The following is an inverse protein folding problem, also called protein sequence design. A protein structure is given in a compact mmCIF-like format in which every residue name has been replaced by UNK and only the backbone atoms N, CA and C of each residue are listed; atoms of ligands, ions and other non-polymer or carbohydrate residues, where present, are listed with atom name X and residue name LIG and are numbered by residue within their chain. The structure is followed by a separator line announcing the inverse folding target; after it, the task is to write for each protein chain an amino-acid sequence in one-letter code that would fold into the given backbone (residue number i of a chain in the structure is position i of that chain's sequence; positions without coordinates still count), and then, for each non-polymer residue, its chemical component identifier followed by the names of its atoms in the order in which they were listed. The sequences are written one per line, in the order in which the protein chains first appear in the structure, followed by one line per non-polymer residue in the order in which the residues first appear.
data_IF_039045976383
#
_entry.id   IF_039045976383
#
_cell.length_a   1.000
_cell.length_b   1.000
_cell.length_c   1.000
_cell.angle_alpha   90.00
_cell.angle_beta   90.00
_cell.angle_gamma   90.00
#
_symmetry.space_group_name_H-M   'P 1'
#
loop_
_entity.id
_entity.type
_entity.pdbx_description
1 polymer ?
#
# COMPACT_ATOMS: atom_id res chain seq x y z
N UNK A 1 -15.65 11.80 -4.43
CA UNK A 1 -15.84 12.37 -3.40
C UNK A 1 -16.23 12.79 -2.50
N UNK A 2 -15.65 13.02 -2.59
CA UNK A 2 -15.99 13.78 -2.01
C UNK A 2 -15.84 14.01 -0.69
N UNK A 3 -17.20 14.48 -0.33
CA UNK A 3 -17.75 14.95 0.79
C UNK A 3 -18.16 13.73 1.80
N UNK A 4 -18.50 13.75 3.07
CA UNK A 4 -19.37 13.32 3.94
C UNK A 4 -20.44 13.56 3.77
N UNK A 5 -21.46 13.60 2.67
CA UNK A 5 -22.84 14.02 2.95
C UNK A 5 -23.49 13.39 3.36
N UNK A 6 -23.10 11.52 3.25
CA UNK A 6 -23.79 10.49 3.91
C UNK A 6 -23.70 10.35 5.21
N UNK A 7 -22.85 11.00 6.03
CA UNK A 7 -22.77 10.86 7.38
C UNK A 7 -21.74 10.41 8.13
N UNK A 8 -20.64 9.66 7.65
CA UNK A 8 -20.21 9.27 7.84
C UNK A 8 -18.89 9.55 8.33
N UNK A 9 -18.33 9.22 9.64
CA UNK A 9 -17.48 9.88 10.40
C UNK A 9 -16.12 10.13 10.03
N UNK A 10 -15.71 9.03 9.07
CA UNK A 10 -14.46 9.05 8.71
C UNK A 10 -14.68 9.48 6.82
N UNK A 11 -13.20 10.15 6.01
CA UNK A 11 -13.56 11.08 5.23
C UNK A 11 -12.69 10.08 3.79
N UNK A 12 -12.36 8.43 4.30
CA UNK A 12 -11.95 7.62 3.46
C UNK A 12 -11.26 6.94 4.20
N UNK A 13 -9.88 6.26 3.22
CA UNK A 13 -8.57 5.80 4.06
C UNK A 13 -7.58 6.73 3.91
N UNK A 14 -6.91 7.15 5.26
CA UNK A 14 -5.40 7.98 5.38
C UNK A 14 -4.53 7.47 4.67
N UNK A 15 -4.32 6.00 4.97
CA UNK A 15 -3.17 5.01 4.35
C UNK A 15 -3.91 3.74 3.80
N UNK A 16 -2.93 3.00 3.34
CA UNK A 16 -2.96 1.83 3.10
C UNK A 16 -1.63 0.77 3.19
N UNK A 17 -1.46 -0.32 3.84
CA UNK A 17 -0.11 -1.00 4.01
C UNK A 17 -0.24 -2.04 2.93
N UNK A 18 0.50 -2.63 2.40
CA UNK A 18 0.84 -3.61 1.50
C UNK A 18 2.16 -4.53 1.64
N UNK A 19 2.12 -5.65 2.10
CA UNK A 19 3.62 -6.38 2.53
C UNK A 19 3.90 -6.58 0.82
N UNK A 20 5.34 -6.78 0.39
CA UNK A 20 5.68 -7.09 -0.86
C UNK A 20 6.63 -8.18 -1.30
N UNK A 21 6.88 -8.69 -1.69
CA UNK A 21 7.88 -9.77 -1.97
C UNK A 21 9.18 -8.88 -2.49
N UNK A 22 8.86 -8.02 -3.37
CA UNK A 22 10.42 -6.84 -3.87
C UNK A 22 10.09 -5.65 -3.51
N UNK A 23 10.61 -5.00 -2.32
CA UNK A 23 9.86 -3.63 -2.14
C UNK A 23 10.77 -2.53 -3.19
N UNK A 24 12.09 -3.11 -3.40
CA UNK A 24 12.85 -1.93 -4.30
C UNK A 24 11.98 -1.78 -5.53
N UNK A 25 11.89 -2.97 -6.24
CA UNK A 25 10.76 -3.13 -7.82
C UNK A 25 9.17 -2.31 -7.27
N UNK A 26 8.58 -3.14 -6.97
CA UNK A 26 7.11 -1.93 -6.49
C UNK A 26 7.73 -0.78 -6.46
N UNK A 27 8.62 -0.25 -5.17
CA UNK A 27 8.48 1.22 -4.90
C UNK A 27 9.07 1.68 -6.37
N UNK A 28 9.96 1.30 -7.24
CA UNK A 28 9.90 1.38 -8.34
C UNK A 28 9.39 1.85 -8.98
N UNK A 29 8.00 0.75 -9.93
CA UNK A 29 7.01 0.60 -9.92
C UNK A 29 5.94 2.43 -9.85
N UNK A 30 5.75 2.23 -8.47
CA UNK A 30 4.93 3.17 -8.26
C UNK A 30 5.15 4.97 -8.29
N UNK A 31 6.65 4.98 -7.92
CA UNK A 31 7.34 6.19 -8.55
C UNK A 31 7.38 6.68 -9.86
N UNK A 32 8.21 5.82 -10.61
CA UNK A 32 9.03 5.54 -12.00
C UNK A 32 7.48 5.86 -13.13
N UNK A 33 6.26 5.15 -12.78
CA UNK A 33 5.66 4.44 -13.48
C UNK A 33 4.44 5.58 -13.27
N UNK A 34 3.83 5.44 -12.16
CA UNK A 34 2.44 5.95 -11.17
C UNK A 34 2.90 7.49 -10.99
N UNK A 35 4.14 7.87 -10.94
CA UNK A 35 4.44 9.18 -10.37
C UNK A 35 4.35 9.40 -8.93
N UNK A 36 4.19 8.54 -7.77
CA UNK A 36 4.05 8.66 -6.98
C UNK A 36 5.01 9.38 -6.08
N UNK A 37 5.49 9.69 -5.29
CA UNK A 37 6.85 10.54 -4.47
C UNK A 37 6.69 9.71 -2.74
N UNK A 38 7.73 9.34 -2.83
CA UNK A 38 7.86 8.90 -1.58
C UNK A 38 8.49 9.68 -0.26
N UNK A 39 7.61 9.80 0.80
CA UNK A 39 7.35 10.51 1.91
C UNK A 39 8.36 10.22 3.08
N UNK A 40 8.72 8.71 2.90
CA UNK A 40 9.06 8.83 4.52
C UNK A 40 10.08 6.90 3.78
N UNK A 41 10.75 6.91 5.31
CA UNK A 41 11.09 5.64 5.06
C UNK A 41 11.15 4.92 6.94
N UNK A 42 11.16 3.32 6.67
CA UNK A 42 11.88 2.62 7.87
C UNK A 42 12.91 1.80 7.36
N UNK A 43 14.22 1.98 7.08
CA UNK A 43 15.32 1.06 6.91
C UNK A 43 15.03 -0.05 7.57
N UNK A 44 15.10 -0.39 9.03
CA UNK A 44 15.74 -1.42 9.72
C UNK A 44 14.31 -2.74 9.62
N UNK A 45 13.61 -1.97 9.56
CA UNK A 45 12.02 -2.89 8.77
C UNK A 45 11.51 -2.56 7.51
N UNK A 46 12.59 -3.13 6.51
CA UNK A 46 12.40 -2.50 5.25
C UNK A 46 10.85 -1.90 4.66
N UNK A 47 10.94 -0.48 4.21
CA UNK A 47 9.33 -0.23 4.75
C UNK A 47 9.71 1.14 3.91
N UNK A 48 8.59 1.85 2.88
CA UNK A 48 8.92 2.70 2.35
C UNK A 48 7.05 3.11 2.04
N UNK A 49 7.07 4.91 2.55
CA UNK A 49 5.98 5.08 2.48
C UNK A 49 5.52 6.17 1.26
N UNK A 50 4.76 6.16 0.38
CA UNK A 50 4.56 6.59 -0.94
C UNK A 50 3.14 7.29 -0.57
N UNK A 51 2.73 8.54 -1.89
CA UNK A 51 1.73 9.11 -1.86
C UNK A 51 1.79 9.44 -3.46
N UNK A 52 0.11 9.37 -3.63
CA UNK A 52 -0.20 9.98 -4.96
C UNK A 52 -0.86 11.79 -4.65
N UNK A 53 -0.73 12.36 -3.42
CA UNK A 53 -1.20 13.51 -3.02
C UNK A 53 -2.29 12.95 -2.53
N UNK A 54 -3.27 12.50 -2.43
CA UNK A 54 -4.21 11.99 -1.90
C UNK A 54 -4.06 11.11 -0.89
N UNK A 55 -3.71 9.62 -1.00
CA UNK A 55 -4.04 8.21 -0.15
C UNK A 55 -2.38 8.10 -0.18
N UNK A 56 -1.90 8.05 1.26
CA UNK A 56 -0.32 7.13 1.69
C UNK A 56 -0.85 5.73 1.14
N UNK A 57 0.34 5.29 0.56
CA UNK A 57 0.81 3.91 0.56
C UNK A 57 2.14 3.77 1.38
N UNK A 58 1.53 2.54 2.10
CA UNK A 58 2.88 2.19 3.02
C UNK A 58 3.21 0.74 2.31
N UNK A 59 4.52 0.40 1.89
CA UNK A 59 5.06 -0.28 0.85
C UNK A 59 5.89 -1.55 2.29
N UNK A 60 6.20 -2.45 2.66
CA UNK A 60 6.38 -3.47 3.16
C UNK A 60 7.41 -4.73 2.98
N UNK A 61 8.55 -4.79 3.30
CA UNK A 61 8.95 -6.04 3.00
C UNK A 61 8.74 -7.26 3.29
N UNK A 62 8.80 -8.02 2.56
CA UNK A 62 8.15 -9.40 3.21
C UNK A 62 9.56 -9.69 3.84
N UNK A 63 9.12 -10.64 5.30
CA UNK A 63 10.87 -11.50 5.71
C UNK A 63 11.38 -12.10 4.94
N UNK A 64 10.58 -13.25 4.39
CA UNK A 64 11.06 -14.10 3.92
C UNK A 64 10.01 -14.69 2.47
N UNK A 65 10.48 -13.50 1.69
CA UNK A 65 10.05 -13.09 -0.43
C UNK A 65 9.72 -15.09 -0.47
N UNK A 66 10.53 -15.91 -0.24
CA UNK A 66 10.78 -17.29 -1.20
C UNK A 66 9.01 -17.83 -0.85
N UNK A 67 9.10 -17.42 0.56
CA UNK A 67 8.34 -18.26 1.05
C UNK A 67 6.81 -17.28 2.05
N UNK A 68 6.70 -16.47 1.09
CA UNK A 68 5.43 -15.76 1.46
C UNK A 68 4.12 -16.21 0.73
N UNK A 69 2.75 -16.02 1.70
CA UNK A 69 1.89 -16.49 1.34
C UNK A 69 0.93 -15.49 0.74
N UNK A 70 0.97 -16.01 -0.66
CA UNK A 70 -0.03 -15.16 -1.80
C UNK A 70 -1.11 -15.18 -0.97
N UNK A 71 -1.94 -14.09 -2.32
CA UNK A 71 -3.47 -14.22 -1.44
C UNK A 71 -4.25 -14.87 -2.43
N UNK A 72 -5.27 -15.54 -1.53
CA UNK A 72 -6.46 -16.51 -2.41
C UNK A 72 -7.93 -15.96 -2.42
N UNK A 73 -7.73 -15.19 -2.89
CA UNK A 73 -9.45 -14.51 -2.77
C UNK A 73 -10.43 -15.20 -2.90
N UNK A 74 -10.45 -16.69 -2.41
CA UNK A 74 -11.59 -17.65 -2.22
C UNK A 74 -11.82 -17.81 -0.80
N UNK A 75 -10.52 -17.95 -0.57
CA UNK A 75 -10.49 -18.59 1.14
C UNK A 75 -9.57 -17.79 2.01
N UNK A 76 -9.15 -16.68 1.61
CA UNK A 76 -8.06 -15.73 2.74
C UNK A 76 -9.06 -14.60 3.15
N UNK A 77 -9.58 -14.62 3.96
CA UNK A 77 -10.18 -13.63 4.66
C UNK A 77 -9.39 -12.35 5.21
N UNK A 78 -9.53 -11.10 4.38
CA UNK A 78 -8.98 -9.76 4.60
C UNK A 78 -9.07 -8.86 3.44
N UNK A 79 -8.53 -8.04 3.22
CA UNK A 79 -8.32 -7.04 1.70
C UNK A 79 -8.57 -7.45 0.47
N UNK A 80 -9.33 -8.23 0.07
CA UNK A 80 -9.28 -8.90 -1.35
C UNK A 80 -8.58 -7.71 -2.59
N UNK A 81 -8.75 -6.98 -2.41
CA UNK A 81 -8.06 -5.65 -3.40
C UNK A 81 -8.34 -4.44 -3.29
N UNK A 82 -7.94 -3.48 -3.77
CA UNK A 82 -7.91 -1.90 -3.87
C UNK A 82 -7.19 -1.47 -4.74
N UNK A 83 -7.97 -0.48 -5.32
CA UNK A 83 -7.38 0.22 -6.75
C UNK A 83 -7.49 1.65 -6.70
N UNK A 84 -6.28 1.79 -7.36
CA UNK A 84 -5.73 3.52 -7.99
C UNK A 84 -6.74 3.78 -9.03
#
# INVERSE_FOLDING_TARGET
MTDNQNGAVTRGAHHIGLTVPNLAATRTFFIDTLGFEQVGEVPDYPAVFLTDGGTMLTLWQAEDPDNAVAIDRKNLTGLHHFCY
#
